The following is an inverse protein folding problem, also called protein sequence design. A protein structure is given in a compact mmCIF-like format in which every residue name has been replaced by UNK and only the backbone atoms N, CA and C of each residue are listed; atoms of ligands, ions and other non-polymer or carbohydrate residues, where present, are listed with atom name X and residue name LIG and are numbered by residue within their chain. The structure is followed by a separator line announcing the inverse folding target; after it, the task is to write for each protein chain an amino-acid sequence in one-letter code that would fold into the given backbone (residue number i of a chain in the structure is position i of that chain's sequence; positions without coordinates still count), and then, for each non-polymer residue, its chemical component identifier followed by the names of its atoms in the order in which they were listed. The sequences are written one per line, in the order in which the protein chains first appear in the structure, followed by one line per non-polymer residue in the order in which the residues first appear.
data_IF_177221191264
#
_entry.id   IF_177221191264
#
_cell.length_a   1.000
_cell.length_b   1.000
_cell.length_c   1.000
_cell.angle_alpha   90.00
_cell.angle_beta   90.00
_cell.angle_gamma   90.00
#
_symmetry.space_group_name_H-M   'P 1'
#
loop_
_entity.id
_entity.type
_entity.pdbx_description
1 polymer ?
#
# COMPACT_ATOMS: atom_id res chain seq x y z
N UNK A 1 17.72 10.79 18.21
CA UNK A 1 18.08 9.15 18.13
C UNK A 1 17.65 9.03 16.49
N UNK A 2 18.30 8.90 15.94
CA UNK A 2 18.93 8.46 14.07
C UNK A 2 17.70 7.66 14.13
N UNK A 3 16.59 7.19 13.54
CA UNK A 3 15.91 6.04 13.63
C UNK A 3 16.04 5.88 12.06
N UNK A 4 17.09 6.19 11.15
CA UNK A 4 17.66 5.55 10.07
C UNK A 4 18.73 4.51 9.87
N UNK A 5 18.53 3.71 10.56
CA UNK A 5 19.61 2.52 9.99
C UNK A 5 19.74 2.22 8.71
N UNK A 6 20.88 2.25 7.89
CA UNK A 6 21.02 2.15 6.89
C UNK A 6 21.53 1.04 6.71
N UNK A 7 20.19 0.15 5.56
CA UNK A 7 20.90 -1.67 4.98
C UNK A 7 22.17 -1.58 4.73
N UNK A 8 22.82 -3.14 5.59
CA UNK A 8 23.70 -3.13 4.53
C UNK A 8 23.60 -3.71 3.54
N UNK A 9 24.83 -3.44 3.01
CA UNK A 9 24.68 -4.06 1.44
C UNK A 9 24.43 -5.09 0.84
N UNK A 10 24.55 -6.07 1.80
CA UNK A 10 24.41 -7.49 1.76
C UNK A 10 22.66 -7.84 2.29
N UNK A 11 22.05 -7.12 2.92
CA UNK A 11 20.66 -7.11 3.53
C UNK A 11 19.99 -6.40 1.86
N UNK A 12 20.65 -5.14 1.23
CA UNK A 12 19.96 -4.47 0.31
C UNK A 12 20.30 -5.71 -1.23
N UNK A 13 21.38 -6.49 -1.06
CA UNK A 13 21.82 -7.56 -2.36
C UNK A 13 20.43 -8.21 -1.86
N UNK A 14 19.93 -9.11 -0.51
CA UNK A 14 19.16 -10.10 -0.62
C UNK A 14 17.80 -9.06 -0.88
N UNK A 15 17.89 -8.05 -0.40
CA UNK A 15 15.84 -7.44 -0.69
C UNK A 15 16.05 -7.62 -2.23
N UNK A 16 17.19 -7.42 -3.05
CA UNK A 16 17.05 -6.93 -4.59
C UNK A 16 16.69 -8.29 -5.24
N UNK A 17 17.50 -9.18 -4.87
CA UNK A 17 16.36 -10.83 -5.19
C UNK A 17 15.32 -10.48 -4.97
N UNK A 18 14.07 -10.09 -3.89
CA UNK A 18 13.84 -10.07 -3.29
C UNK A 18 12.30 -8.96 -4.27
N UNK A 19 11.94 -9.22 -5.41
CA UNK A 19 11.55 -8.45 -6.39
C UNK A 19 9.91 -7.56 -6.10
N UNK A 20 9.68 -7.72 -4.63
CA UNK A 20 8.72 -7.71 -3.85
C UNK A 20 8.74 -5.84 -2.81
N UNK A 21 9.77 -5.62 -2.59
CA UNK A 21 10.80 -4.70 -2.17
C UNK A 21 9.96 -3.52 -3.06
N UNK A 22 9.88 -2.29 -2.40
CA UNK A 22 9.11 -1.10 -3.15
C UNK A 22 10.40 0.06 -2.85
N UNK A 23 10.56 0.94 -3.31
CA UNK A 23 11.71 2.49 -2.90
C UNK A 23 10.50 3.11 -2.33
N UNK A 24 10.41 3.55 -0.88
CA UNK A 24 9.67 4.58 -0.27
C UNK A 24 10.60 5.66 0.03
N UNK A 25 9.61 6.74 -0.52
CA UNK A 25 10.43 8.31 -0.81
C UNK A 25 9.56 8.71 0.59
N UNK A 26 10.22 9.90 0.84
CA UNK A 26 10.31 10.27 2.46
C UNK A 26 9.34 11.23 2.64
N UNK A 27 8.07 11.50 2.04
CA UNK A 27 7.03 12.17 1.39
C UNK A 27 5.99 11.02 1.68
N UNK A 28 6.12 9.92 1.61
CA UNK A 28 5.15 8.66 1.54
C UNK A 28 5.22 8.15 3.10
N UNK A 29 4.02 8.11 3.78
CA UNK A 29 3.57 7.43 4.82
C UNK A 29 3.94 6.02 5.00
N UNK A 30 3.98 4.95 5.81
CA UNK A 30 4.23 4.02 6.22
C UNK A 30 2.74 3.62 5.38
N UNK A 31 1.95 3.57 4.81
CA UNK A 31 0.64 3.05 4.29
C UNK A 31 0.46 2.52 3.44
N UNK A 32 0.15 1.22 2.90
CA UNK A 32 0.08 0.20 1.95
C UNK A 32 -1.31 0.61 1.13
N UNK A 33 -1.41 0.58 -0.36
CA UNK A 33 -2.71 0.69 -0.32
C UNK A 33 -2.65 0.34 -2.37
N UNK A 34 -3.54 -0.01 -2.52
CA UNK A 34 -3.73 -0.37 -3.77
C UNK A 34 -5.29 -0.74 -4.09
N UNK A 35 -6.00 0.08 -5.53
CA UNK A 35 -7.38 -0.12 -5.87
C UNK A 35 -7.71 -0.99 -5.97
N UNK A 36 -6.96 -2.11 -6.45
CA UNK A 36 -7.04 -3.60 -6.18
C UNK A 36 -7.73 -3.90 -5.09
N UNK A 37 -7.48 -3.68 -3.77
CA UNK A 37 -8.43 -4.42 -2.53
C UNK A 37 -9.64 -4.19 -2.83
N UNK A 38 -10.43 -3.37 -3.70
CA UNK A 38 -11.50 -3.12 -3.36
C UNK A 38 -12.39 -4.22 -4.78
N UNK A 39 -12.31 -5.43 -4.15
CA UNK A 39 -12.95 -5.99 -5.07
C UNK A 39 -14.02 -6.05 -5.29
N UNK A 40 -15.01 -6.46 -6.51
CA UNK A 40 -15.60 -5.89 -6.67
C UNK A 40 -16.17 -7.44 -8.23
N UNK A 41 -17.29 -7.72 -8.11
CA UNK A 41 -17.98 -8.71 -9.24
C UNK A 41 -19.50 -7.87 -9.28
N UNK A 42 -19.72 -7.89 -10.21
CA UNK A 42 -21.17 -7.36 -10.85
C UNK A 42 -22.25 -6.92 -10.22
N UNK A 43 -21.62 -6.07 -8.80
CA UNK A 43 -22.42 -5.90 -7.81
C UNK A 43 -22.59 -6.78 -6.74
N UNK A 44 -22.31 -7.91 -7.25
CA UNK A 44 -22.24 -9.20 -6.03
C UNK A 44 -21.79 -8.65 -4.64
N UNK A 45 -20.99 -8.10 -4.89
CA UNK A 45 -19.52 -7.87 -3.32
C UNK A 45 -20.86 -6.92 -2.07
N UNK A 46 -21.52 -5.87 -3.17
CA UNK A 46 -22.89 -5.55 -1.87
C UNK A 46 -24.07 -6.29 -1.27
N UNK A 47 -24.05 -7.70 -1.35
CA UNK A 47 -24.78 -8.52 -1.13
C UNK A 47 -23.51 -9.67 0.07
N UNK A 48 -22.45 -9.35 -0.20
CA UNK A 48 -21.77 -10.05 0.93
C UNK A 48 -21.65 -9.40 2.24
N UNK A 49 -21.90 -9.92 3.58
CA UNK A 49 -21.50 -9.78 4.56
C UNK A 49 -20.24 -8.94 5.09
N UNK A 50 -19.32 -9.61 4.57
CA UNK A 50 -18.39 -8.43 4.42
C UNK A 50 -18.26 -7.47 3.31
N UNK A 51 -17.94 -5.97 3.70
CA UNK A 51 -17.77 -4.86 2.11
C UNK A 51 -16.54 -5.34 1.93
N UNK A 52 -16.38 -5.69 0.58
CA UNK A 52 -14.74 -5.82 0.14
C UNK A 52 -14.27 -4.48 -0.30
N UNK A 53 -15.51 -3.38 -0.87
CA UNK A 53 -14.84 -1.86 -1.02
C UNK A 53 -14.81 -1.30 -0.01
N UNK A 54 -14.40 -1.41 1.50
CA UNK A 54 -14.36 -0.90 2.55
C UNK A 54 -13.04 -0.14 2.63
N UNK A 55 -12.00 -0.71 1.86
CA UNK A 55 -10.81 0.23 2.16
C UNK A 55 -10.56 1.57 1.56
N UNK A 56 -11.35 1.49 0.16
CA UNK A 56 -11.68 2.59 -0.76
C UNK A 56 -12.41 3.35 0.28
N UNK A 57 -13.68 3.41 0.78
CA UNK A 57 -13.95 4.48 1.82
C UNK A 57 -13.25 5.19 2.79
N UNK A 58 -12.45 4.17 3.53
CA UNK A 58 -11.63 4.70 4.03
C UNK A 58 -10.31 5.67 3.52
N UNK A 59 -9.65 5.18 2.70
CA UNK A 59 -8.62 6.16 1.77
C UNK A 59 -9.25 7.06 1.39
N UNK A 60 -10.62 7.10 1.00
CA UNK A 60 -11.28 8.54 0.68
C UNK A 60 -11.52 9.07 1.68
N UNK A 61 -12.05 9.20 2.81
CA UNK A 61 -12.32 9.41 4.00
C UNK A 61 -10.84 10.40 4.33
N UNK A 62 -9.55 9.71 4.47
CA UNK A 62 -8.31 10.08 4.51
C UNK A 62 -7.64 10.92 3.56
N UNK A 63 -8.70 10.74 2.42
CA UNK A 63 -7.97 12.06 1.26
C UNK A 63 -8.58 13.39 1.08
N UNK A 64 -10.42 12.64 1.78
CA UNK A 64 -11.39 13.98 2.05
C UNK A 64 -10.98 14.86 3.53
N UNK A 65 -9.98 14.30 4.27
CA UNK A 65 -9.59 15.10 5.47
C UNK A 65 -8.01 15.64 5.13
N UNK A 66 -7.46 15.82 4.02
CA UNK A 66 -6.30 16.03 3.75
C UNK A 66 -5.58 15.98 4.23
N UNK A 67 -5.36 14.28 4.24
CA UNK A 67 -4.23 13.31 5.59
C UNK A 67 -3.15 12.95 4.22
N UNK A 68 -3.93 12.24 3.29
CA UNK A 68 -2.83 11.23 2.38
C UNK A 68 -3.62 12.34 0.95
N UNK A 69 -2.58 11.60 0.02
CA UNK A 69 -2.90 11.58 -1.88
C UNK A 69 -2.35 10.26 -2.08
N UNK A 70 -3.07 9.64 -3.35
CA UNK A 70 -2.07 8.92 -4.21
C UNK A 70 -0.61 8.81 -4.00
N UNK A 71 0.01 9.81 -4.16
CA UNK A 71 1.50 10.08 -4.47
C UNK A 71 2.28 10.14 -2.94
N UNK A 72 1.37 10.09 -1.77
CA UNK A 72 1.67 10.17 -0.45
C UNK A 72 1.60 8.65 0.61
N UNK A 73 0.83 7.71 -0.34
CA UNK A 73 0.80 6.13 0.10
C UNK A 73 1.41 5.89 -0.70
N UNK A 74 2.01 4.32 -0.08
CA UNK A 74 2.67 3.59 -1.08
C UNK A 74 1.78 2.19 -2.08
N UNK A 75 2.13 1.78 -3.19
CA UNK A 75 1.80 0.96 -3.69
C UNK A 75 2.16 0.48 -3.83
N UNK A 76 1.58 -1.69 -3.49
CA UNK A 76 2.31 -2.79 -3.40
C UNK A 76 2.55 -3.04 -4.85
N UNK A 77 3.67 -3.68 -4.33
CA UNK A 77 3.91 -5.27 -6.08
C UNK A 77 2.82 -6.31 -5.59
N UNK A 78 2.33 -6.63 -6.77
CA UNK A 78 1.99 -8.23 -6.93
C UNK A 78 3.07 -9.12 -6.88
N UNK A 79 3.12 -10.16 -5.76
CA UNK A 79 3.70 -11.14 -6.15
C UNK A 79 3.77 -12.20 -7.39
N UNK A 80 4.93 -12.54 -7.81
CA UNK A 80 4.79 -13.42 -8.80
C UNK A 80 5.23 -14.97 -8.10
N UNK A 81 4.96 -15.98 -8.85
CA UNK A 81 4.95 -17.32 -7.92
C UNK A 81 6.24 -17.75 -8.29
#
# INVERSE_FOLDING_TARGET
MSVLKKLTKEEQDNAQECHLYVEVTANQWPIVYSEDYNIGFMGLEKLHPFDSGKWGKVFQYLKDANMVDEKSVVEPRETTW
#
